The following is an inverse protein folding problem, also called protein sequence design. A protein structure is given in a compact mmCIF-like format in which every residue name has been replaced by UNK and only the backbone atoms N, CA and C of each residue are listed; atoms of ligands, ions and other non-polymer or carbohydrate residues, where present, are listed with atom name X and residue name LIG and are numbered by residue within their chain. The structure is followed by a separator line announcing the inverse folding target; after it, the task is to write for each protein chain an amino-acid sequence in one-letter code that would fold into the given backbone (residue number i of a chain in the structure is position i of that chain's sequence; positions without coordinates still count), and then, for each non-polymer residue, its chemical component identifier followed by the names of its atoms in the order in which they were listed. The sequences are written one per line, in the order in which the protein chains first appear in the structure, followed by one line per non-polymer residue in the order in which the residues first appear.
data_IF_603450990717
#
_entry.id   IF_603450990717
#
_cell.length_a   1.000
_cell.length_b   1.000
_cell.length_c   1.000
_cell.angle_alpha   90.00
_cell.angle_beta   90.00
_cell.angle_gamma   90.00
#
_symmetry.space_group_name_H-M   'P 1'
#
loop_
_entity.id
_entity.type
_entity.pdbx_description
1 polymer ?
#
# COMPACT_ATOMS: atom_id res chain seq x y z
N UNK A 1 -12.22 -36.20 15.46
CA UNK A 1 -12.59 -36.46 14.40
C UNK A 1 -13.06 -35.09 14.13
N UNK A 2 -12.87 -34.37 12.70
CA UNK A 2 -13.55 -32.95 11.80
C UNK A 2 -14.74 -33.34 11.99
N UNK A 3 -15.52 -32.20 12.06
CA UNK A 3 -16.61 -32.25 11.85
C UNK A 3 -16.59 -32.03 10.67
N UNK A 4 -17.86 -32.50 9.63
CA UNK A 4 -18.05 -32.53 8.32
C UNK A 4 -18.14 -31.21 7.89
N UNK A 5 -17.95 -30.34 6.46
CA UNK A 5 -18.13 -29.26 6.17
C UNK A 5 -19.76 -29.05 5.57
N UNK A 6 -20.20 -28.03 6.62
CA UNK A 6 -21.51 -27.64 6.38
C UNK A 6 -21.25 -26.47 5.64
N UNK A 7 -21.64 -26.43 4.22
CA UNK A 7 -21.39 -25.33 2.88
C UNK A 7 -22.60 -24.72 2.97
N UNK A 8 -22.25 -23.21 2.71
CA UNK A 8 -23.53 -22.53 1.93
C UNK A 8 -23.33 -22.00 0.72
N UNK A 9 -24.20 -21.27 0.19
CA UNK A 9 -23.51 -20.63 -1.35
C UNK A 9 -22.57 -19.87 -0.85
N UNK A 10 -22.50 -18.94 0.22
CA UNK A 10 -21.08 -18.15 0.14
C UNK A 10 -19.84 -18.79 0.60
N UNK A 11 -20.02 -19.52 1.56
CA UNK A 11 -19.35 -20.12 2.51
C UNK A 11 -18.72 -21.74 2.48
N UNK A 12 -17.76 -22.33 1.61
CA UNK A 12 -17.40 -23.56 1.86
C UNK A 12 -17.56 -24.36 3.39
N UNK A 13 -17.07 -23.44 4.23
CA UNK A 13 -17.60 -24.09 5.85
C UNK A 13 -17.69 -22.41 6.60
N UNK A 14 -18.66 -23.47 7.90
CA UNK A 14 -19.36 -22.14 8.02
C UNK A 14 -18.50 -21.01 8.48
N UNK A 15 -16.87 -20.88 9.39
CA UNK A 15 -15.99 -20.22 9.49
C UNK A 15 -15.01 -20.26 8.66
N UNK A 16 -14.13 -19.82 8.81
CA UNK A 16 -12.79 -19.72 7.85
C UNK A 16 -12.32 -18.24 7.08
N UNK A 17 -11.39 -17.98 6.32
CA UNK A 17 -10.97 -17.00 5.31
C UNK A 17 -10.53 -17.33 4.12
N UNK A 18 -11.26 -17.19 3.30
CA UNK A 18 -11.46 -17.06 1.90
C UNK A 18 -10.45 -16.27 1.10
N UNK A 19 -9.50 -17.13 -0.06
CA UNK A 19 -8.95 -15.93 -0.82
C UNK A 19 -10.42 -15.26 -1.76
N UNK A 20 -10.20 -14.48 -3.00
CA UNK A 20 -10.96 -13.78 -3.84
C UNK A 20 -9.89 -13.69 -4.77
N UNK A 21 -10.63 -13.04 -5.70
CA UNK A 21 -9.93 -12.81 -7.24
C UNK A 21 -9.06 -13.90 -7.51
N UNK A 22 -8.13 -13.40 -8.44
CA UNK A 22 -7.40 -14.26 -9.05
C UNK A 22 -5.91 -13.33 -9.07
N UNK A 23 -4.58 -13.65 -10.15
CA UNK A 23 -2.85 -13.74 -9.65
C UNK A 23 -3.20 -12.53 -9.86
N UNK A 24 -4.09 -11.29 -10.32
CA UNK A 24 -3.57 -10.59 -10.90
C UNK A 24 -4.55 -9.11 -9.75
N UNK A 25 -5.30 -9.61 -8.93
CA UNK A 25 -6.20 -9.29 -7.97
C UNK A 25 -6.64 -10.08 -6.77
N UNK A 26 -4.97 -10.21 -6.12
CA UNK A 26 -5.28 -10.87 -4.86
C UNK A 26 -5.19 -10.33 -3.54
N UNK A 27 -5.67 -8.73 -3.94
CA UNK A 27 -5.96 -7.99 -2.43
C UNK A 27 -6.73 -8.39 -2.05
N UNK A 28 -7.89 -9.28 -2.03
CA UNK A 28 -9.10 -9.28 -1.74
C UNK A 28 -9.49 -10.82 -0.62
N UNK A 29 -10.33 -10.97 0.25
CA UNK A 29 -10.43 -11.99 0.62
C UNK A 29 -12.11 -12.32 1.54
N UNK A 30 -12.10 -13.41 1.99
CA UNK A 30 -13.92 -13.03 2.47
C UNK A 30 -13.71 -13.72 3.86
N UNK A 31 -14.25 -13.48 4.96
CA UNK A 31 -14.55 -14.06 6.36
C UNK A 31 -15.75 -14.61 6.07
N UNK A 32 -15.85 -16.17 6.67
CA UNK A 32 -17.25 -16.59 6.99
C UNK A 32 -17.32 -16.38 8.29
N UNK A 33 -18.91 -16.56 8.84
CA UNK A 33 -18.77 -16.40 9.93
C UNK A 33 -20.58 -16.79 10.05
N UNK A 34 -20.57 -18.01 11.21
CA UNK A 34 -21.74 -18.95 10.79
C UNK A 34 -22.53 -19.04 9.35
N UNK A 35 -21.77 -19.16 8.39
CA UNK A 35 -22.28 -19.57 6.86
C UNK A 35 -22.29 -18.10 6.18
N UNK A 36 -22.11 -17.20 6.92
CA UNK A 36 -22.09 -15.94 6.39
C UNK A 36 -20.91 -15.46 5.81
N UNK A 37 -20.88 -14.91 4.42
CA UNK A 37 -19.89 -14.13 3.71
C UNK A 37 -19.61 -12.83 4.17
N UNK A 38 -18.47 -12.42 4.50
CA UNK A 38 -18.20 -10.93 4.21
C UNK A 38 -16.79 -10.62 3.53
N UNK A 39 -16.60 -9.64 2.48
CA UNK A 39 -15.61 -9.52 1.74
C UNK A 39 -14.92 -8.35 2.28
N UNK A 40 -13.58 -8.33 2.43
CA UNK A 40 -12.62 -7.46 2.64
C UNK A 40 -11.08 -7.23 1.43
N UNK A 41 -10.82 -6.18 1.95
CA UNK A 41 -9.72 -6.02 0.79
C UNK A 41 -8.59 -5.83 2.06
N UNK A 42 -7.36 -6.33 1.46
CA UNK A 42 -6.11 -5.93 2.20
C UNK A 42 -5.59 -4.60 1.85
N UNK A 43 -5.16 -3.93 2.82
CA UNK A 43 -4.48 -3.07 2.86
C UNK A 43 -3.37 -2.52 1.52
N UNK A 44 -3.56 -1.50 1.19
CA UNK A 44 -2.61 -1.28 -0.40
C UNK A 44 -1.37 -1.65 -0.48
N UNK A 45 -1.60 -2.22 -1.66
CA UNK A 45 -0.36 -2.85 -2.39
C UNK A 45 0.10 -4.09 -1.19
N UNK A 46 -0.89 -5.10 -0.51
CA UNK A 46 -0.64 -6.50 -0.21
C UNK A 46 -1.45 -7.55 -0.51
N UNK A 47 -1.43 -8.19 -0.65
CA UNK A 47 -1.87 -9.63 -1.28
C UNK A 47 -2.43 -10.87 -0.18
N UNK A 48 -3.53 -10.92 0.08
CA UNK A 48 -4.27 -12.07 1.08
C UNK A 48 -3.59 -13.68 0.90
N UNK A 49 -2.91 -13.81 1.72
CA UNK A 49 -2.17 -15.34 1.88
C UNK A 49 -2.95 -16.44 2.36
N UNK A 50 -3.22 -17.18 1.48
CA UNK A 50 -4.29 -18.39 1.88
C UNK A 50 -3.52 -19.32 2.59
N UNK A 51 -2.42 -19.53 3.42
CA UNK A 51 -1.25 -20.13 3.98
C UNK A 51 -1.44 -19.48 4.90
N UNK A 52 -0.97 -18.41 5.48
CA UNK A 52 -0.78 -17.48 6.91
C UNK A 52 -2.27 -17.11 7.35
N UNK A 53 -3.14 -17.07 6.51
CA UNK A 53 -4.58 -16.44 6.29
C UNK A 53 -4.42 -14.44 7.07
N UNK A 54 -3.55 -13.92 6.42
CA UNK A 54 -3.24 -12.82 6.41
C UNK A 54 -2.90 -11.87 4.85
N UNK A 55 -2.87 -10.78 5.24
CA UNK A 55 -2.30 -9.74 4.06
C UNK A 55 -0.61 -9.88 4.07
N UNK A 56 0.15 -10.18 3.14
CA UNK A 56 1.65 -10.64 2.67
C UNK A 56 1.70 -9.62 2.13
N UNK A 57 3.15 -9.35 2.00
CA UNK A 57 3.48 -8.99 0.40
C UNK A 57 3.26 -10.02 -0.94
N UNK A 58 2.74 -9.11 -2.22
CA UNK A 58 2.29 -10.32 -3.15
C UNK A 58 3.28 -11.01 -3.63
N UNK A 59 4.47 -10.70 -3.77
CA UNK A 59 5.53 -11.65 -4.04
C UNK A 59 6.13 -13.03 -2.96
N UNK A 60 5.59 -12.90 -1.40
CA UNK A 60 5.45 -14.03 -0.90
C UNK A 60 4.16 -14.52 -0.78
N UNK A 61 3.21 -14.76 -1.61
CA UNK A 61 1.73 -15.30 -1.56
C UNK A 61 1.99 -15.87 -3.21
N UNK A 62 1.89 -17.02 -3.00
CA UNK A 62 2.35 -17.85 -4.40
C UNK A 62 1.33 -17.95 -5.57
N UNK A 63 0.58 -17.57 -5.07
CA UNK A 63 -1.08 -17.47 -5.83
C UNK A 63 -1.18 -16.52 -6.07
N UNK A 64 -0.53 -15.56 -6.59
CA UNK A 64 -0.31 -13.88 -6.77
C UNK A 64 0.89 -13.32 -7.62
N UNK A 65 0.51 -12.57 -8.42
CA UNK A 65 1.71 -12.16 -9.72
C UNK A 65 1.90 -10.36 -9.07
N UNK A 66 2.17 -10.44 -8.49
CA UNK A 66 3.11 -9.05 -7.97
C UNK A 66 3.00 -8.06 -8.73
N UNK A 67 4.06 -8.17 -10.05
CA UNK A 67 3.74 -7.43 -11.03
C UNK A 67 2.79 -7.15 -11.51
N UNK A 68 2.14 -8.08 -12.10
CA UNK A 68 0.81 -7.59 -12.43
C UNK A 68 -0.75 -7.02 -11.64
N UNK A 69 -0.23 -7.70 -10.59
CA UNK A 69 -1.20 -6.76 -9.22
C UNK A 69 -0.89 -5.91 -8.98
N UNK A 70 0.62 -5.30 -8.73
CA UNK A 70 0.63 -4.05 -8.68
C UNK A 70 1.01 -3.25 -9.66
N UNK A 71 0.73 -3.24 -11.01
CA UNK A 71 1.22 -2.71 -12.58
C UNK A 71 2.58 -2.32 -12.56
N UNK A 72 3.90 -3.16 -11.47
CA UNK A 72 4.64 -2.13 -12.07
C UNK A 72 5.62 -3.40 -12.02
N UNK A 73 6.75 -3.43 -12.73
CA UNK A 73 8.21 -4.15 -13.10
C UNK A 73 9.44 -3.72 -12.60
N UNK A 74 10.18 -4.38 -11.74
CA UNK A 74 11.43 -3.45 -11.17
C UNK A 74 12.80 -3.32 -12.39
N UNK A 75 13.01 -2.20 -12.64
CA UNK A 75 13.62 -1.89 -13.31
C UNK A 75 15.03 -2.66 -13.64
N UNK A 76 15.66 -3.26 -14.32
CA UNK A 76 16.72 -4.17 -14.42
C UNK A 76 17.79 -3.76 -13.51
N UNK A 77 18.32 -4.80 -12.82
CA UNK A 77 20.02 -4.50 -11.99
C UNK A 77 20.42 -3.73 -13.09
N UNK A 78 20.76 -2.83 -13.21
CA UNK A 78 22.22 -2.08 -13.88
C UNK A 78 23.30 -3.04 -13.19
N UNK A 79 23.97 -3.27 -14.01
CA UNK A 79 25.16 -4.25 -13.59
C UNK A 79 26.66 -3.69 -12.46
N UNK A 80 26.66 -2.14 -12.91
CA UNK A 80 27.28 -1.10 -12.44
C UNK A 80 26.34 -0.09 -11.66
N UNK A 81 25.25 -0.77 -10.78
CA UNK A 81 25.19 0.05 -9.84
C UNK A 81 25.73 -0.15 -8.39
N UNK A 82 26.09 0.51 -7.74
CA UNK A 82 26.36 0.39 -6.84
C UNK A 82 25.61 0.06 -5.62
N UNK A 83 24.41 0.30 -6.14
CA UNK A 83 23.51 -0.27 -4.60
C UNK A 83 23.38 -1.79 -4.87
N UNK A 84 23.67 -2.40 -6.38
CA UNK A 84 23.96 -3.97 -6.32
C UNK A 84 23.90 -4.56 -5.55
N UNK A 85 25.11 -3.94 -4.45
CA UNK A 85 25.60 -4.98 -3.64
C UNK A 85 24.22 -5.06 -2.26
N UNK A 86 23.14 -3.91 -2.24
CA UNK A 86 22.24 -3.71 -1.44
C UNK A 86 21.09 -4.99 -1.08
N UNK A 87 21.01 -5.67 -2.22
CA UNK A 87 20.00 -6.17 -2.78
C UNK A 87 18.58 -5.82 -2.92
N UNK A 88 18.64 -4.48 -2.97
CA UNK A 88 17.29 -4.04 -2.65
C UNK A 88 17.58 -2.22 -3.22
N UNK A 89 16.06 -1.85 -4.00
CA UNK A 89 16.24 -0.43 -4.19
C UNK A 89 15.35 0.35 -4.53
N UNK A 90 14.96 1.44 -4.15
CA UNK A 90 13.26 2.28 -4.22
C UNK A 90 13.41 2.70 -5.75
N UNK A 91 11.88 2.90 -5.66
CA UNK A 91 11.78 3.65 -7.22
C UNK A 91 10.34 4.68 -7.09
N UNK A 92 10.64 5.71 -7.70
CA UNK A 92 9.06 6.68 -7.47
C UNK A 92 7.87 5.61 -8.25
N UNK A 93 6.61 5.65 -7.86
CA UNK A 93 5.87 5.01 -9.02
C UNK A 93 5.17 6.31 -10.14
N UNK A 94 5.11 5.78 -11.71
CA UNK A 94 4.80 6.34 -12.49
C UNK A 94 3.81 7.19 -12.35
N UNK A 95 2.84 6.58 -11.86
CA UNK A 95 1.18 7.03 -11.71
C UNK A 95 1.08 7.75 -10.84
N UNK A 96 1.93 7.75 -9.56
CA UNK A 96 0.92 8.61 -8.18
C UNK A 96 2.45 8.73 -6.92
N UNK A 97 2.69 10.29 -7.28
CA UNK A 97 4.20 10.80 -6.40
C UNK A 97 4.07 10.61 -5.02
N UNK A 98 2.62 9.71 -4.31
CA UNK A 98 2.91 9.36 -3.05
C UNK A 98 3.21 8.42 -2.89
N UNK A 99 3.09 7.48 -4.10
CA UNK A 99 3.46 5.73 -3.90
C UNK A 99 4.72 5.62 -4.17
N UNK A 100 5.67 4.93 -3.90
CA UNK A 100 6.62 4.51 -4.56
C UNK A 100 6.99 2.47 -4.34
N UNK A 101 7.94 1.95 -5.30
CA UNK A 101 8.03 0.82 -4.64
C UNK A 101 9.28 0.54 -4.25
N UNK A 102 9.65 -0.95 -3.15
CA UNK A 102 11.00 -1.09 -2.92
C UNK A 102 11.06 -2.60 -3.87
N UNK A 103 12.11 -2.70 -4.66
CA UNK A 103 12.52 -3.96 -4.90
C UNK A 103 13.42 -4.52 -4.24
N UNK A 104 13.05 -5.98 -3.77
CA UNK A 104 14.07 -6.68 -3.89
C UNK A 104 14.16 -8.15 -4.21
N UNK A 105 15.52 -8.32 -4.92
CA UNK A 105 15.74 -9.30 -5.42
C UNK A 105 14.89 -9.14 -6.59
N UNK A 106 14.56 -8.07 -7.48
CA UNK A 106 13.90 -7.66 -8.52
C UNK A 106 12.79 -8.14 -8.45
N UNK A 107 11.40 -7.87 -7.38
CA UNK A 107 10.26 -8.25 -7.55
C UNK A 107 10.03 -6.98 -6.24
N UNK A 108 8.81 -6.32 -6.71
CA UNK A 108 8.03 -5.20 -6.39
C UNK A 108 7.50 -5.22 -5.42
N UNK A 109 7.63 -4.18 -4.14
CA UNK A 109 6.93 -4.25 -2.60
C UNK A 109 6.04 -2.29 -3.09
N UNK A 110 4.75 -2.09 -2.55
CA UNK A 110 3.96 -1.20 -2.86
C UNK A 110 4.50 -0.50 -1.17
N UNK A 111 4.48 0.96 -1.57
CA UNK A 111 4.58 2.08 -0.45
C UNK A 111 3.64 3.18 -0.71
N UNK A 112 3.44 3.83 0.51
CA UNK A 112 2.99 4.99 0.14
C UNK A 112 3.84 6.03 1.65
N UNK A 113 3.92 7.24 0.95
CA UNK A 113 5.08 8.55 1.93
C UNK A 113 3.66 9.20 2.72
N UNK A 114 2.33 9.16 2.53
CA UNK A 114 1.50 9.70 3.08
C UNK A 114 1.05 11.08 2.43
N UNK A 115 0.16 11.89 3.37
CA UNK A 115 -0.84 12.87 2.54
C UNK A 115 0.37 14.22 2.59
N UNK A 116 0.65 14.75 1.91
CA UNK A 116 1.49 15.91 1.32
C UNK A 116 2.53 15.54 1.27
N UNK A 117 3.18 13.98 1.20
CA UNK A 117 4.68 13.89 0.80
C UNK A 117 4.44 12.88 -0.18
N UNK A 118 5.94 12.93 -1.48
CA UNK A 118 6.28 12.28 -2.13
C UNK A 118 7.32 11.77 -2.32
N UNK A 119 7.45 10.58 -2.68
CA UNK A 119 8.74 10.33 -3.47
C UNK A 119 9.93 10.86 -4.12
N UNK A 120 11.31 11.33 -3.18
CA UNK A 120 12.06 11.98 -3.69
C UNK A 120 13.06 10.80 -4.55
N UNK A 121 13.25 10.63 -5.35
CA UNK A 121 14.19 10.04 -6.77
C UNK A 121 15.49 10.39 -6.37
N UNK A 122 16.51 12.02 -5.62
CA UNK A 122 17.51 11.88 -5.80
C UNK A 122 17.34 11.84 -3.98
N UNK A 123 17.19 11.42 -3.09
CA UNK A 123 17.37 11.19 -1.85
C UNK A 123 17.14 10.12 -1.41
N UNK A 124 16.15 8.92 -2.41
CA UNK A 124 15.49 7.81 -2.47
C UNK A 124 14.92 7.81 -1.06
N UNK A 125 13.98 9.00 -0.74
CA UNK A 125 13.27 9.26 0.60
C UNK A 125 11.86 10.28 0.08
N UNK A 126 10.68 9.52 1.39
CA UNK A 126 9.57 10.46 0.88
C UNK A 126 10.07 12.12 1.97
N UNK A 127 9.58 13.36 0.75
CA UNK A 127 9.91 14.50 0.69
C UNK A 127 8.94 14.81 0.54
N UNK A 128 8.97 16.51 1.25
CA UNK A 128 7.40 17.31 1.64
C UNK A 128 7.13 17.35 -0.78
N UNK A 129 5.70 17.36 -1.04
CA UNK A 129 5.68 17.05 -2.44
C UNK A 129 6.06 18.47 -3.19
N UNK A 130 6.66 19.62 -2.41
CA UNK A 130 6.78 20.70 -3.47
C UNK A 130 8.57 20.51 -3.33
N UNK A 131 8.91 20.17 -2.55
CA UNK A 131 10.58 19.50 -2.64
C UNK A 131 10.46 18.78 -3.85
N UNK A 132 10.21 17.85 -4.38
CA UNK A 132 9.52 16.82 -4.86
C UNK A 132 9.75 17.45 -6.94
N UNK A 133 10.73 17.19 -7.70
CA UNK A 133 10.62 17.72 -8.79
C UNK A 133 9.31 16.79 -9.79
N UNK A 134 9.01 17.62 -10.66
CA UNK A 134 7.67 16.70 -11.14
C UNK A 134 6.35 16.31 -10.60
N UNK A 135 6.43 16.52 -9.00
CA UNK A 135 5.16 16.54 -8.44
C UNK A 135 4.47 17.78 -7.86
N UNK A 136 5.16 18.84 -6.98
CA UNK A 136 4.52 19.64 -7.07
C UNK A 136 3.49 19.96 -7.90
N UNK A 137 2.30 20.41 -7.71
CA UNK A 137 1.21 20.48 -8.48
C UNK A 137 1.56 22.34 -8.40
N UNK A 138 1.17 23.13 -9.71
CA UNK A 138 1.11 24.25 -10.21
C UNK A 138 -0.19 24.87 -9.12
N UNK A 139 0.28 25.36 -8.09
CA UNK A 139 -0.41 26.29 -6.75
C UNK A 139 -2.00 25.80 -6.20
N UNK A 140 -1.32 25.49 -5.37
CA UNK A 140 -1.99 25.90 -3.72
C UNK A 140 -1.29 26.31 -2.83
N UNK A 141 -1.17 27.37 -3.10
CA UNK A 141 -0.71 28.98 -2.04
C UNK A 141 -2.29 28.79 -1.53
N UNK A 142 -3.04 28.24 -1.15
CA UNK A 142 -4.79 28.84 -0.81
C UNK A 142 -4.36 28.50 1.01
N UNK A 143 -3.65 29.85 1.73
CA UNK A 143 -3.82 30.10 2.82
C UNK A 143 -5.71 29.95 2.98
N UNK A 144 -5.03 28.91 4.39
CA UNK A 144 -7.05 28.52 4.95
C UNK A 144 -7.06 29.81 5.89
N UNK A 145 -7.90 30.58 5.85
CA UNK A 145 -8.23 32.34 6.42
C UNK A 145 -8.25 31.43 7.72
N UNK A 146 -8.85 30.02 8.10
CA UNK A 146 -9.88 30.30 9.21
C UNK A 146 -8.64 29.60 10.12
N UNK A 147 -7.12 29.66 10.26
CA UNK A 147 -6.38 29.57 11.36
C UNK A 147 -5.88 30.43 12.05
N UNK A 148 -6.56 31.42 12.02
CA UNK A 148 -6.02 32.82 12.64
C UNK A 148 -6.56 33.21 14.30
N UNK A 149 -7.86 32.08 14.72
CA UNK A 149 -8.78 32.76 15.58
C UNK A 149 -8.73 31.87 16.71
N UNK A 150 -7.55 30.97 17.17
CA UNK A 150 -7.05 29.89 18.03
C UNK A 150 -6.00 30.97 18.91
N UNK A 151 -5.56 31.83 18.66
CA UNK A 151 -4.41 32.05 19.54
C UNK A 151 -4.69 33.80 20.09
N UNK A 152 -5.79 34.55 19.91
CA UNK A 152 -5.57 35.60 20.43
C UNK A 152 -6.70 35.97 21.88
N UNK A 153 -7.17 35.16 21.88
CA UNK A 153 -8.54 34.95 23.05
C UNK A 153 -7.73 34.18 24.15
N UNK A 154 -6.71 34.73 24.58
CA UNK A 154 -5.86 34.53 25.75
C UNK A 154 -5.24 35.65 26.58
N UNK A 155 -5.39 37.09 25.89
CA UNK A 155 -4.38 38.03 26.62
C UNK A 155 -5.05 39.38 26.73
N UNK A 156 -7.18 39.35 27.27
CA UNK A 156 -7.10 40.44 27.94
C UNK A 156 -8.41 39.95 28.90
N UNK A 157 -7.39 40.31 30.65
CA UNK A 157 -8.13 40.09 31.40
C UNK A 157 -7.52 40.33 32.56
N UNK A 158 -7.05 41.73 32.75
CA UNK A 158 -6.61 42.22 34.13
C UNK A 158 -6.67 43.89 34.03
N UNK A 159 -7.39 45.01 34.49
CA UNK A 159 -7.73 45.71 35.36
C UNK A 159 -8.85 46.03 35.33
#
# INVERSE_FOLDING_TARGET
QLQPPQATEDCPHQFGYYKLGNAENCGQFRICASGVGHNFDCPDGLAFNEYSLRCDWPDQVETCNAEAYLGFSCPSNDPNSIFAAEGYRFFRSPSDCQKYFLCIEGRPRRFSCGDGYAFNDLTSSCDGIENVTGCAFPGKREADPHRLDLFVERNQLRI
#
